data_IF_599082871453
#
_entry.id   IF_599082871453
#
_cell.length_a   1.000
_cell.length_b   1.000
_cell.length_c   1.000
_cell.angle_alpha   90.00
_cell.angle_beta   90.00
_cell.angle_gamma   90.00
#
_symmetry.space_group_name_H-M   'P 1'
#
loop_
_entity.id
_entity.type
_entity.pdbx_description
1 polymer ?
#
# COMPACT_ATOMS: atom_id res chain seq x y z
N UNK A 1 -9.77 3.87 -22.28
CA UNK A 1 -9.35 4.48 -20.88
C UNK A 1 -8.49 3.51 -20.08
N UNK A 2 -9.30 2.26 -20.18
CA UNK A 2 -9.01 0.84 -18.45
C UNK A 2 -7.98 -0.03 -19.70
N UNK A 3 -7.77 0.16 -21.06
CA UNK A 3 -6.11 -0.72 -21.56
C UNK A 3 -5.17 -0.19 -21.70
N UNK A 4 -5.28 1.29 -21.41
CA UNK A 4 -3.87 2.18 -21.39
C UNK A 4 -3.16 1.94 -20.31
N UNK A 5 -3.83 2.23 -19.24
CA UNK A 5 -3.18 2.41 -17.63
C UNK A 5 -2.60 0.81 -17.69
N UNK A 6 -3.38 -0.08 -18.01
CA UNK A 6 -2.67 -1.90 -18.20
C UNK A 6 -1.40 -2.22 -19.19
N UNK A 7 -1.31 -1.19 -19.61
CA UNK A 7 -0.06 -1.62 -20.54
C UNK A 7 0.99 -0.77 -19.99
N UNK A 8 0.43 0.22 -19.19
CA UNK A 8 1.84 1.31 -18.87
C UNK A 8 2.42 0.65 -17.66
N UNK A 9 1.87 -0.11 -16.76
CA UNK A 9 2.12 -1.07 -15.60
C UNK A 9 2.73 -2.27 -15.85
N UNK A 10 2.41 -3.19 -17.37
CA UNK A 10 2.93 -4.07 -17.65
C UNK A 10 4.88 -3.34 -17.89
N UNK A 11 4.35 -2.62 -18.81
CA UNK A 11 6.14 -1.74 -19.75
C UNK A 11 7.22 -1.34 -18.20
N UNK A 12 6.18 -1.04 -17.28
CA UNK A 12 7.19 -0.71 -16.23
C UNK A 12 7.48 -1.83 -15.12
N UNK A 13 6.97 -2.94 -15.32
CA UNK A 13 7.40 -4.19 -14.43
C UNK A 13 8.16 -5.10 -15.29
N UNK A 14 8.44 -4.94 -16.66
CA UNK A 14 9.09 -5.68 -17.51
C UNK A 14 10.25 -4.70 -17.37
N UNK A 15 10.27 -3.78 -17.06
CA UNK A 15 11.74 -2.68 -17.21
C UNK A 15 12.70 -2.66 -15.78
N UNK A 16 11.60 -2.99 -14.71
CA UNK A 16 11.99 -3.35 -13.45
C UNK A 16 13.06 -4.93 -13.60
N UNK A 17 12.30 -5.83 -14.10
CA UNK A 17 12.76 -7.36 -14.17
C UNK A 17 14.42 -7.60 -14.87
N UNK A 18 13.64 -6.41 -16.59
CA UNK A 18 14.77 -6.46 -16.82
C UNK A 18 16.41 -5.86 -16.95
N UNK A 19 16.48 -4.96 -15.49
CA UNK A 19 17.44 -4.09 -14.64
C UNK A 19 18.02 -5.41 -13.57
N UNK A 20 16.89 -6.29 -13.39
CA UNK A 20 17.08 -7.18 -12.41
C UNK A 20 18.07 -8.44 -12.85
N UNK A 21 17.35 -8.80 -14.31
CA UNK A 21 17.72 -10.08 -14.64
C UNK A 21 19.59 -9.86 -15.42
N UNK A 22 19.71 -8.63 -16.04
CA UNK A 22 20.69 -8.28 -16.64
C UNK A 22 21.99 -8.38 -15.48
N UNK A 23 21.99 -8.34 -14.74
CA UNK A 23 23.16 -8.31 -13.83
C UNK A 23 23.76 -9.75 -13.20
N UNK A 24 22.20 -11.03 -13.06
CA UNK A 24 22.94 -12.58 -13.57
C UNK A 24 23.14 -13.01 -14.50
N UNK A 25 24.09 -12.38 -15.22
CA UNK A 25 24.83 -13.12 -16.74
C UNK A 25 25.92 -13.63 -15.83
N UNK A 26 25.98 -15.07 -15.86
CA UNK A 26 27.63 -15.65 -14.86
C UNK A 26 28.67 -15.47 -15.57
N UNK A 27 29.16 -14.32 -15.35
CA UNK A 27 30.73 -14.39 -14.71
C UNK A 27 31.24 -15.57 -13.79
N UNK A 28 32.22 -16.19 -13.94
CA UNK A 28 32.45 -17.37 -12.72
C UNK A 28 32.91 -16.66 -11.75
N UNK A 29 32.74 -16.27 -10.22
CA UNK A 29 33.33 -15.99 -9.23
C UNK A 29 34.87 -15.38 -8.74
N UNK A 30 35.59 -16.89 -9.82
CA UNK A 30 36.83 -17.08 -9.72
C UNK A 30 37.99 -15.52 -10.61
N UNK A 31 36.78 -15.15 -11.60
CA UNK A 31 37.08 -13.87 -12.44
C UNK A 31 36.49 -12.81 -11.45
N UNK A 32 36.06 -12.42 -10.97
CA UNK A 32 35.44 -11.40 -10.20
C UNK A 32 36.68 -10.92 -9.10
N UNK A 33 36.96 -12.31 -8.59
CA UNK A 33 37.80 -12.06 -7.30
C UNK A 33 39.58 -11.24 -7.69
N UNK A 34 39.97 -11.47 -9.15
CA UNK A 34 40.97 -11.15 -9.60
C UNK A 34 40.83 -9.46 -9.89
N UNK A 35 39.87 -9.25 -10.78
CA UNK A 35 40.02 -7.77 -11.17
C UNK A 35 38.63 -6.71 -10.21
N UNK A 36 38.64 -7.10 -9.65
CA UNK A 36 37.64 -5.96 -8.34
C UNK A 36 38.61 -4.86 -8.24
N UNK A 37 39.44 -4.90 -7.56
CA UNK A 37 40.39 -3.63 -7.34
C UNK A 37 41.45 -3.01 -8.65
N UNK A 38 40.70 -1.85 -8.84
CA UNK A 38 41.28 -1.48 -10.16
C UNK A 38 42.83 -1.47 -10.34
N UNK A 39 44.01 -1.83 -10.68
CA UNK A 39 45.04 -2.33 -10.47
C UNK A 39 45.75 -0.98 -11.24
N UNK A 40 45.18 -0.01 -12.07
CA UNK A 40 45.33 1.26 -12.56
C UNK A 40 44.75 2.29 -11.81
N UNK A 41 45.11 3.95 -12.39
CA UNK A 41 44.63 4.95 -11.78
C UNK A 41 43.79 5.23 -12.34
N UNK A 42 43.75 4.47 -14.00
CA UNK A 42 42.79 5.11 -15.22
C UNK A 42 41.30 3.73 -14.54
N UNK A 43 41.75 2.90 -14.51
CA UNK A 43 40.21 1.66 -14.08
C UNK A 43 39.88 2.33 -12.57
N UNK A 44 40.65 3.03 -12.33
CA UNK A 44 39.96 3.41 -10.75
C UNK A 44 38.70 4.79 -10.56
N UNK A 45 39.35 5.28 -11.82
CA UNK A 45 38.64 6.76 -12.17
C UNK A 45 36.94 6.30 -13.06
N UNK A 46 37.64 5.36 -14.14
CA UNK A 46 36.50 4.92 -14.83
C UNK A 46 35.35 3.86 -13.66
N UNK A 47 35.38 3.13 -12.67
CA UNK A 47 35.15 2.55 -11.98
C UNK A 47 34.20 3.44 -11.06
N UNK A 48 34.97 4.68 -10.78
CA UNK A 48 33.92 5.90 -10.07
C UNK A 48 33.19 6.13 -10.31
N UNK A 49 33.36 6.93 -11.89
CA UNK A 49 32.27 7.48 -12.67
C UNK A 49 31.18 6.51 -13.10
N UNK A 50 31.22 5.16 -12.84
CA UNK A 50 30.13 3.98 -13.31
C UNK A 50 29.48 4.02 -11.95
N UNK A 51 29.99 3.99 -10.88
CA UNK A 51 29.63 4.37 -9.95
C UNK A 51 28.58 5.26 -9.44
N UNK A 52 29.69 6.36 -9.68
CA UNK A 52 28.67 7.16 -9.69
C UNK A 52 27.44 7.55 -10.38
N UNK A 53 27.69 6.92 -11.47
CA UNK A 53 26.36 6.84 -12.37
C UNK A 53 24.91 6.15 -11.87
N UNK A 54 25.74 4.70 -11.22
CA UNK A 54 24.43 4.16 -10.57
C UNK A 54 23.93 4.30 -9.26
N UNK A 55 24.85 5.09 -8.61
CA UNK A 55 24.36 5.93 -7.55
C UNK A 55 23.09 7.18 -7.54
N UNK A 56 23.41 7.47 -9.43
CA UNK A 56 22.40 8.85 -9.57
C UNK A 56 21.51 7.91 -9.85
N UNK A 57 21.12 6.86 -10.60
CA UNK A 57 20.35 6.39 -10.68
C UNK A 57 19.20 5.59 -9.70
N UNK A 58 19.82 5.62 -8.64
CA UNK A 58 19.17 4.64 -7.56
C UNK A 58 18.11 5.82 -6.74
N UNK A 59 19.65 6.58 -6.36
CA UNK A 59 18.81 8.03 -5.83
C UNK A 59 17.32 8.25 -6.62
N UNK A 60 17.58 8.94 -8.22
CA UNK A 60 16.24 9.25 -8.50
C UNK A 60 15.29 8.11 -9.22
N UNK A 61 15.37 6.67 -8.71
CA UNK A 61 14.56 5.84 -8.60
C UNK A 61 13.88 5.95 -7.22
N UNK A 62 14.50 6.25 -6.06
CA UNK A 62 14.11 6.04 -4.56
C UNK A 62 13.33 7.31 -4.72
N UNK A 63 13.51 8.64 -4.96
CA UNK A 63 12.63 9.79 -5.30
C UNK A 63 11.47 9.05 -5.84
N UNK A 64 11.17 8.80 -7.01
CA UNK A 64 10.05 8.65 -7.48
C UNK A 64 9.41 7.65 -6.61
N UNK A 65 10.39 6.16 -6.09
CA UNK A 65 9.57 5.45 -5.16
C UNK A 65 8.98 6.25 -3.36
N UNK A 66 9.06 7.19 -3.49
CA UNK A 66 8.76 7.95 -2.31
C UNK A 66 7.57 8.70 -2.74
N UNK A 67 7.19 9.01 -3.70
CA UNK A 67 6.64 9.88 -4.35
C UNK A 67 5.11 9.22 -4.60
N UNK A 68 5.71 7.67 -4.82
CA UNK A 68 4.54 6.68 -5.27
C UNK A 68 3.99 6.12 -3.52
N UNK A 69 4.87 5.42 -2.65
CA UNK A 69 4.40 5.82 -1.42
C UNK A 69 3.43 6.76 -0.50
N UNK A 70 3.78 8.14 -0.61
CA UNK A 70 3.31 9.16 -0.44
C UNK A 70 1.72 9.11 -0.91
N UNK A 71 0.99 8.86 -2.55
CA UNK A 71 0.23 8.82 -3.44
C UNK A 71 -0.47 7.58 -2.60
N UNK A 72 0.40 6.28 -2.14
CA UNK A 72 -0.40 5.70 -1.77
C UNK A 72 -1.38 5.65 -0.23
N UNK A 73 -0.56 6.00 0.38
CA UNK A 73 -0.86 6.97 1.87
C UNK A 73 -1.75 7.34 1.66
N UNK A 74 -1.62 8.29 0.94
CA UNK A 74 -3.08 9.24 0.58
C UNK A 74 -4.44 8.61 0.37
N UNK A 75 -4.29 7.46 -0.90
CA UNK A 75 -5.03 6.89 -1.20
C UNK A 75 -5.72 6.00 0.06
N UNK A 76 -4.96 5.09 0.94
CA UNK A 76 -5.21 4.78 2.18
C UNK A 76 -6.23 5.78 3.49
N UNK A 77 -5.56 6.76 3.65
CA UNK A 77 -6.33 7.73 4.51
C UNK A 77 -7.81 8.03 3.92
N UNK A 78 -8.15 8.49 2.37
CA UNK A 78 -9.20 8.15 1.52
C UNK A 78 -9.93 7.19 1.88
N UNK A 79 -9.77 6.02 2.08
CA UNK A 79 -10.49 4.77 2.53
C UNK A 79 -10.80 4.92 3.13
N UNK A 80 -10.01 4.94 4.73
CA UNK A 80 -10.38 4.86 5.58
C UNK A 80 -11.16 6.15 6.66
N UNK A 81 -11.13 6.94 5.91
CA UNK A 81 -12.22 8.29 6.05
C UNK A 81 -13.40 7.32 5.42
N UNK A 82 -13.77 7.36 4.60
CA UNK A 82 -14.72 6.91 3.51
C UNK A 82 -15.63 5.18 4.59
N UNK A 83 -14.55 4.73 4.80
CA UNK A 83 -15.19 3.35 5.73
C UNK A 83 -15.86 4.04 7.16
N UNK A 84 -15.22 5.05 7.88
CA UNK A 84 -15.85 5.83 8.76
C UNK A 84 -16.81 6.36 8.78
N UNK A 85 -17.43 6.90 7.59
CA UNK A 85 -18.19 7.83 7.13
C UNK A 85 -19.43 6.22 6.97
N UNK A 86 -19.31 5.69 6.20
CA UNK A 86 -20.02 4.24 6.20
C UNK A 86 -20.90 3.66 7.10
N UNK A 87 -19.62 3.76 8.05
CA UNK A 87 -19.95 2.69 9.37
C UNK A 87 -20.92 3.61 10.34
N UNK A 88 -20.44 5.12 10.00
CA UNK A 88 -21.77 5.92 11.06
C UNK A 88 -22.69 5.99 10.56
N UNK A 89 -23.09 6.04 8.83
CA UNK A 89 -24.58 5.70 7.92
C UNK A 89 -25.14 4.59 8.75
N UNK A 90 -24.36 3.36 8.44
CA UNK A 90 -25.05 2.50 9.15
C UNK A 90 -25.70 1.82 10.41
N UNK A 91 -24.57 2.83 11.34
CA UNK A 91 -25.22 2.99 13.21
C UNK A 91 -26.07 3.87 12.93
N UNK A 92 -26.49 5.00 12.28
CA UNK A 92 -27.81 5.96 11.81
C UNK A 92 -29.27 5.20 11.57
N UNK A 93 -28.51 4.36 10.74
CA UNK A 93 -29.43 3.32 10.10
C UNK A 93 -30.16 2.32 10.87
N UNK A 94 -29.32 1.85 11.90
CA UNK A 94 -29.66 0.34 12.55
C UNK A 94 -30.73 0.80 13.89
N UNK A 95 -29.78 2.51 14.66
CA UNK A 95 -30.79 2.72 15.44
C UNK A 95 -32.47 3.14 15.82
N UNK A 96 -33.39 3.54 14.74
CA UNK A 96 -34.69 3.59 14.36
C UNK A 96 -35.20 2.17 14.64
N UNK A 97 -34.21 0.96 13.96
CA UNK A 97 -34.65 -0.27 13.75
C UNK A 97 -34.53 -0.36 15.33
N UNK A 98 -34.14 -0.71 16.07
CA UNK A 98 -33.25 -0.75 17.76
C UNK A 98 -34.92 -0.54 18.59
N UNK A 99 -34.85 1.31 18.07
CA UNK A 99 -35.98 1.76 19.28
C UNK A 99 -37.22 1.75 18.54
N UNK A 100 -37.61 0.70 17.45
CA UNK A 100 -39.06 0.77 17.11
C UNK A 100 -39.06 -1.13 17.96
N UNK A 101 -37.77 -1.51 17.49
CA UNK A 101 -37.98 -3.43 17.95
C UNK A 101 -38.46 -2.97 19.61
N UNK A 102 -37.34 -2.14 20.74
CA UNK A 102 -37.61 -1.36 22.37
C UNK A 102 -39.19 -1.13 22.19
N UNK A 103 -39.36 -0.45 21.69
CA UNK A 103 -41.06 -0.04 21.51
C UNK A 103 -42.37 -1.17 21.87
N UNK A 104 -41.76 -1.77 20.53
CA UNK A 104 -42.69 -3.21 20.48
C UNK A 104 -42.90 -3.69 21.93
N UNK A 105 -41.43 -4.82 22.04
CA UNK A 105 -41.52 -5.20 22.99
C UNK A 105 -41.89 -4.87 24.71
N UNK A 106 -41.77 -3.53 24.60
CA UNK A 106 -42.60 -2.51 25.97
C UNK A 106 -43.87 -2.63 25.90
N UNK A 107 -44.30 -2.47 25.23
CA UNK A 107 -45.95 -2.69 24.54
C UNK A 107 -46.51 -3.72 24.93
N UNK A 108 -45.66 -4.93 24.54
CA UNK A 108 -45.87 -6.33 24.33
C UNK A 108 -46.09 -6.64 26.05
N UNK A 109 -45.21 -6.30 27.06
CA UNK A 109 -45.02 -6.60 28.54
C UNK A 109 -46.06 -5.87 29.34
N UNK A 110 -45.95 -4.57 29.21
CA UNK A 110 -46.75 -3.41 29.84
C UNK A 110 -48.16 -4.17 29.09
N UNK A 111 -49.16 -4.60 30.32
CA UNK A 111 -50.54 -4.94 30.30
C UNK A 111 -51.78 -3.59 29.89
N UNK A 112 -51.21 -3.06 29.06
CA UNK A 112 -52.38 -2.40 28.65
C UNK A 112 -53.46 -2.79 28.48
N UNK A 113 -55.14 -2.15 29.46
CA UNK A 113 -56.14 -2.68 29.18
C UNK A 113 -56.80 -2.64 27.90
N UNK A 114 -56.34 -2.49 26.66
CA UNK A 114 -56.89 -3.13 25.49
C UNK A 114 -55.84 -3.28 25.10
N UNK A 115 -54.92 -4.20 24.87
CA UNK A 115 -53.56 -5.01 24.68
C UNK A 115 -53.71 -4.85 22.95
N UNK A 116 -54.83 -5.78 22.33
CA UNK A 116 -54.86 -6.04 20.96
C UNK A 116 -54.81 -5.18 20.37
N UNK A 117 -55.30 -3.88 20.06
CA UNK A 117 -55.34 -2.79 19.34
C UNK A 117 -53.96 -1.98 19.01
N UNK A 118 -53.64 -1.69 20.49
CA UNK A 118 -52.42 -1.30 20.44
C UNK A 118 -51.17 -2.29 20.21
N UNK A 119 -50.96 -3.42 20.30
CA UNK A 119 -50.10 -4.35 20.05
C UNK A 119 -49.68 -4.51 18.50
N UNK A 120 -50.83 -4.37 18.02
CA UNK A 120 -51.27 -4.33 16.40
C UNK A 120 -50.93 -3.45 15.36
N UNK A 121 -51.33 -2.20 15.83
CA UNK A 121 -50.99 -0.98 15.59
C UNK A 121 -49.13 -0.82 15.46
N UNK A 122 -48.59 -0.85 16.66
CA UNK A 122 -47.08 -1.03 16.87
C UNK A 122 -46.25 -2.32 16.57
N UNK A 123 -47.02 -3.44 16.27
CA UNK A 123 -46.57 -4.31 15.29
C UNK A 123 -46.34 -4.36 13.67
N UNK A 124 -47.66 -3.83 13.34
CA UNK A 124 -47.21 -3.24 12.06
C UNK A 124 -46.35 -1.90 11.51
N UNK A 125 -45.90 -0.91 12.53
CA UNK A 125 -45.58 -0.29 12.64
C UNK A 125 -43.85 -0.90 12.35
N UNK A 126 -43.53 -1.71 13.41
CA UNK A 126 -42.57 -2.43 13.65
C UNK A 126 -41.75 -2.66 12.16
N UNK A 127 -43.27 -3.73 11.76
CA UNK A 127 -42.77 -4.40 10.42
C UNK A 127 -42.63 -3.38 9.35
N UNK A 128 -43.22 -2.25 8.97
CA UNK A 128 -42.56 -1.35 8.11
C UNK A 128 -41.56 -0.94 8.31
N UNK A 129 -41.05 -0.75 9.67
CA UNK A 129 -40.03 -0.08 9.54
C UNK A 129 -38.60 -0.89 9.19
N UNK A 130 -38.80 -2.28 10.13
CA UNK A 130 -37.81 -3.48 9.80
C UNK A 130 -37.99 -3.92 8.19
N UNK A 131 -39.03 -3.55 7.22
CA UNK A 131 -38.57 -3.81 5.75
C UNK A 131 -38.08 -2.82 5.03
N UNK A 132 -38.16 -1.71 5.25
CA UNK A 132 -37.27 -0.45 4.90
C UNK A 132 -36.29 -0.24 5.16
N UNK A 133 -35.58 -0.43 6.49
CA UNK A 133 -34.41 -0.66 7.13
C UNK A 133 -33.51 -1.86 6.74
N UNK A 134 -33.50 -3.14 6.75
CA UNK A 134 -33.19 -4.32 6.41
C UNK A 134 -32.57 -3.59 5.55
N UNK A 135 -33.05 -3.32 3.86
CA UNK A 135 -32.32 -3.78 2.74
C UNK A 135 -31.46 -2.57 3.02
N UNK A 136 -31.76 -1.68 3.10
CA UNK A 136 -30.34 -0.67 3.31
C UNK A 136 -29.53 -0.96 4.32
N UNK A 137 -29.98 -1.29 5.49
CA UNK A 137 -28.48 -2.10 6.12
C UNK A 137 -27.81 -3.17 5.22
N UNK A 138 -28.36 -3.96 4.58
CA UNK A 138 -27.62 -5.02 3.91
C UNK A 138 -26.82 -4.16 2.87
N UNK A 139 -26.85 -3.32 1.74
CA UNK A 139 -26.92 -2.67 1.13
C UNK A 139 -25.49 -1.49 2.05
N UNK A 140 -25.44 -1.24 2.50
CA UNK A 140 -24.46 -0.45 3.76
C UNK A 140 -23.23 -1.50 4.19
N UNK A 141 -23.38 -2.60 4.34
CA UNK A 141 -23.15 -3.86 5.07
C UNK A 141 -22.08 -4.00 3.94
N UNK A 142 -22.65 -4.81 2.63
CA UNK A 142 -22.00 -4.89 1.45
C UNK A 142 -21.05 -3.54 0.66
N UNK A 143 -21.71 -2.54 1.28
CA UNK A 143 -20.38 -1.17 0.89
C UNK A 143 -19.06 -1.47 2.03
N UNK A 144 -19.51 -1.04 3.06
CA UNK A 144 -18.75 -1.07 4.09
C UNK A 144 -17.67 -2.62 3.93
N UNK A 145 -18.15 -3.49 3.41
CA UNK A 145 -17.47 -5.09 2.92
C UNK A 145 -16.91 -4.83 1.88
N UNK A 146 -16.92 -4.30 0.71
CA UNK A 146 -16.57 -4.15 -0.20
C UNK A 146 -15.17 -2.84 0.07
N UNK A 147 -15.40 -1.63 0.72
CA UNK A 147 -14.23 -1.00 1.43
C UNK A 147 -12.94 -1.57 1.84
N UNK A 148 -13.36 -2.41 3.09
CA UNK A 148 -12.45 -3.66 3.63
C UNK A 148 -11.84 -4.38 2.94
N UNK A 149 -12.46 -4.50 1.73
CA UNK A 149 -11.27 -5.51 0.66
C UNK A 149 -10.48 -4.29 -0.24
N UNK A 150 -11.01 -3.37 -0.23
CA UNK A 150 -9.68 -2.38 -1.12
C UNK A 150 -8.41 -1.80 -0.08
N UNK A 151 -9.09 -1.81 1.11
CA UNK A 151 -8.39 -1.17 2.43
C UNK A 151 -7.20 -2.44 2.51
N UNK A 152 -7.15 -3.28 2.28
CA UNK A 152 -6.66 -4.78 2.47
C UNK A 152 -5.72 -4.74 1.17
N UNK A 153 -6.13 -4.52 0.23
CA UNK A 153 -5.12 -4.07 -1.15
C UNK A 153 -4.32 -3.41 -1.33
N UNK A 154 -5.04 -1.84 -1.04
CA UNK A 154 -4.06 -0.55 -0.39
C UNK A 154 -3.20 -0.87 0.40
N UNK A 155 -3.01 -1.45 1.57
CA UNK A 155 -1.90 -1.52 2.35
C UNK A 155 -1.30 -3.13 1.77
N UNK A 156 -1.83 -3.78 1.35
CA UNK A 156 -0.66 -4.98 0.35
C UNK A 156 0.07 -3.89 -0.47
N UNK A 157 0.02 -2.98 -1.34
CA UNK A 157 0.66 -1.94 -1.98
C UNK A 157 1.24 -1.56 -1.35
N UNK A 158 0.97 -0.78 -0.32
CA UNK A 158 2.40 -0.02 0.67
C UNK A 158 2.92 -0.56 1.52
N UNK A 159 2.86 -2.16 1.73
CA UNK A 159 4.06 -3.16 1.80
C UNK A 159 5.11 -3.29 0.91
N UNK A 160 4.63 -3.78 0.09
CA UNK A 160 5.72 -3.87 -1.50
C UNK A 160 6.14 -2.58 -1.90
N UNK A 161 5.44 -1.40 -1.65
CA UNK A 161 6.15 -0.03 -1.39
C UNK A 161 7.26 0.39 -0.85
N UNK A 162 6.66 -0.14 0.16
CA UNK A 162 8.51 -0.17 1.22
C UNK A 162 9.12 -0.95 1.52
N UNK A 163 9.25 -2.55 1.05
CA UNK A 163 10.24 -3.68 0.74
C UNK A 163 10.76 -3.02 -0.80
N UNK A 164 9.86 -2.21 -1.55
CA UNK A 164 11.21 -1.97 -2.91
C UNK A 164 12.05 -0.62 -2.46
N UNK A 165 11.47 -0.04 -1.80
CA UNK A 165 12.31 1.12 -0.60
C UNK A 165 13.76 0.68 -0.14
N UNK A 166 12.97 -0.26 0.73
CA UNK A 166 14.20 -0.90 1.00
C UNK A 166 15.62 -1.82 0.78
N UNK A 167 15.23 -2.38 -0.34
CA UNK A 167 15.65 -2.75 -1.48
C UNK A 167 17.06 -2.10 -1.92
N UNK A 168 16.21 -0.92 -2.37
CA UNK A 168 17.02 0.41 -3.17
C UNK A 168 17.65 1.23 -2.39
N UNK A 169 17.25 1.25 -0.98
CA UNK A 169 18.13 1.91 0.18
C UNK A 169 19.56 0.88 0.56
N UNK A 170 19.37 -0.37 0.40
CA UNK A 170 20.20 -1.08 0.80
C UNK A 170 21.44 -1.19 -0.30
N UNK A 171 20.62 -1.09 -1.94
CA UNK A 171 21.68 -0.91 -2.97
C UNK A 171 22.33 0.28 -2.74
N UNK A 172 22.05 1.35 -2.43
CA UNK A 172 22.40 2.63 -2.55
C UNK A 172 24.23 2.48 -1.15
N UNK A 173 23.49 1.61 -0.07
CA UNK A 173 24.40 2.16 1.25
C UNK A 173 25.22 0.94 0.19
N UNK A 174 25.64 -0.10 0.01
CA UNK A 174 26.28 -0.94 -0.58
C UNK A 174 27.40 -0.04 -1.88
N UNK A 175 26.97 0.68 -2.75
CA UNK A 175 27.62 1.25 -3.38
C UNK A 175 28.13 2.28 -2.48
N UNK A 176 27.74 2.87 -2.03
CA UNK A 176 28.61 4.07 -1.11
C UNK A 176 29.56 3.52 -0.64
N UNK A 177 29.35 2.21 -0.13
CA UNK A 177 30.75 1.66 0.51
C UNK A 177 31.72 1.44 -0.14
N UNK A 178 31.32 0.97 -1.42
CA UNK A 178 32.54 0.64 -2.71
C UNK A 178 32.80 1.96 -3.15
N UNK A 179 32.50 2.78 -3.05
CA UNK A 179 33.00 4.25 -3.47
C UNK A 179 34.39 4.72 -2.63
N UNK A 180 33.98 4.22 -1.19
CA UNK A 180 34.53 4.67 0.10
C UNK A 180 36.24 3.49 -0.42
N UNK A 181 35.64 2.44 -0.41
CA UNK A 181 37.07 1.87 -0.26
C UNK A 181 37.77 2.42 -1.90
N UNK A 182 37.51 3.01 -3.02
CA UNK A 182 37.85 2.80 -4.18
C UNK A 182 38.75 4.39 -3.99
N UNK A 183 38.09 5.62 -2.97
CA UNK A 183 38.49 6.60 -2.72
C UNK A 183 40.06 6.32 -2.12
N UNK A 184 39.71 5.37 -0.90
CA UNK A 184 40.68 5.37 0.44
C UNK A 184 42.02 4.84 -0.64
N UNK A 185 41.66 3.66 -1.90
CA UNK A 185 42.92 2.98 -2.46
C UNK A 185 43.58 4.20 -3.37
N UNK A 186 42.69 5.19 -3.86
CA UNK A 186 43.32 5.83 -4.71
C UNK A 186 44.26 7.20 -3.98
N UNK A 187 43.81 7.54 -2.70
CA UNK A 187 44.62 8.57 -1.52
C UNK A 187 45.57 7.54 -1.66
N UNK A 188 45.93 6.13 -0.86
CA UNK A 188 47.05 5.59 -0.23
C UNK A 188 48.04 5.62 -1.14
N UNK A 189 47.89 5.70 -3.02
CA UNK A 189 48.67 5.68 -4.21
C UNK A 189 49.35 7.05 -4.10
N UNK A 190 48.56 8.11 -4.57
CA UNK A 190 48.65 9.57 -4.26
C UNK A 190 49.76 9.63 -3.70
N UNK A 191 49.50 9.02 -2.56
CA UNK A 191 51.08 9.79 -1.12
C UNK A 191 51.73 8.98 -1.22
N UNK A 192 52.35 7.74 -2.52
CA UNK A 192 53.05 6.98 -2.09
C UNK A 192 54.02 6.97 -3.74
N UNK A 193 53.33 7.40 -4.27
CA UNK A 193 53.85 8.38 -5.90
C UNK A 193 54.93 9.61 -5.50
#
# INVERSE_FOLDING_TARGET
MLQLTRQLTKKSVLAVLAIGATFLVAVPAQARLANWYPETQVEQLEQMDTLNNQLQELDALREAQLADRSRAEEVMADLLDQLQMADEDLKSYRKPLQEASERYHRVQSIGVSDPLVNLEGERQLYLQIKREREAGISDRQERINWLNQQIRKASQNLTDARQRMTVTLSQIDRLWKHREIINKIVFVRVVND
#
